data_IF_322023644424
#
_entry.id   IF_322023644424
#
_cell.length_a   1.000
_cell.length_b   1.000
_cell.length_c   1.000
_cell.angle_alpha   90.00
_cell.angle_beta   90.00
_cell.angle_gamma   90.00
#
_symmetry.space_group_name_H-M   'P 1'
#
loop_
_entity.id
_entity.type
_entity.pdbx_description
1 polymer ?
#
# COMPACT_ATOMS: atom_id res chain seq x y z
N UNK A 1 6.04 10.73 -15.40
CA UNK A 1 7.53 10.05 -14.77
C UNK A 1 7.00 8.37 -14.83
N UNK A 2 5.76 7.87 -15.34
CA UNK A 2 5.29 6.16 -15.27
C UNK A 2 5.71 5.89 -16.58
N UNK A 3 5.02 7.16 -17.77
CA UNK A 3 5.30 6.93 -18.85
C UNK A 3 6.57 6.71 -20.06
N UNK A 4 7.18 8.09 -19.83
CA UNK A 4 8.24 8.15 -19.98
C UNK A 4 9.77 7.07 -20.10
N UNK A 5 10.74 7.38 -20.84
CA UNK A 5 11.75 6.25 -20.77
C UNK A 5 12.89 7.37 -21.90
N UNK A 6 12.69 8.58 -21.19
CA UNK A 6 14.03 9.47 -21.68
C UNK A 6 14.71 9.83 -20.32
N UNK A 7 15.97 9.76 -19.86
CA UNK A 7 16.55 10.17 -18.67
C UNK A 7 16.31 11.75 -19.01
N UNK A 8 16.27 12.49 -19.03
CA UNK A 8 16.63 13.97 -20.02
C UNK A 8 14.96 14.63 -18.88
N UNK A 9 14.45 14.41 -20.00
CA UNK A 9 12.75 14.04 -19.33
C UNK A 9 12.61 13.60 -18.20
N UNK A 10 12.65 12.61 -17.43
CA UNK A 10 12.33 12.63 -16.34
C UNK A 10 13.16 12.98 -15.00
N UNK A 11 14.48 13.78 -15.41
CA UNK A 11 14.81 14.50 -14.70
C UNK A 11 14.54 15.59 -14.59
N UNK A 12 13.93 16.39 -15.63
CA UNK A 12 13.23 17.74 -15.77
C UNK A 12 11.97 17.67 -14.86
N UNK A 13 11.42 16.61 -14.98
CA UNK A 13 9.87 16.13 -14.36
C UNK A 13 10.03 16.31 -12.68
N UNK A 14 10.91 15.40 -12.26
CA UNK A 14 11.62 15.19 -11.23
C UNK A 14 11.79 16.61 -10.53
N UNK A 15 12.71 17.24 -10.60
CA UNK A 15 13.32 18.57 -10.35
C UNK A 15 11.84 19.63 -10.43
N UNK A 16 11.46 19.51 -11.36
CA UNK A 16 9.82 20.57 -11.53
C UNK A 16 8.85 20.12 -10.15
N UNK A 17 8.82 18.73 -9.84
CA UNK A 17 7.82 18.59 -8.91
C UNK A 17 8.96 18.79 -6.89
N UNK A 18 9.81 18.39 -6.94
CA UNK A 18 10.57 18.34 -6.36
C UNK A 18 10.68 20.35 -5.96
N UNK A 19 10.30 21.22 -7.09
CA UNK A 19 10.52 22.64 -6.52
C UNK A 19 9.52 23.00 -5.66
N UNK A 20 8.14 22.41 -5.55
CA UNK A 20 7.33 23.18 -4.86
C UNK A 20 7.62 22.57 -3.85
N UNK A 21 8.48 22.46 -3.02
CA UNK A 21 8.62 22.14 -1.75
C UNK A 21 9.45 23.28 -1.23
N UNK A 22 10.47 23.94 -1.46
CA UNK A 22 11.36 24.64 -1.31
C UNK A 22 10.79 25.99 -0.77
N UNK A 23 9.47 26.24 -1.21
CA UNK A 23 8.59 27.94 -0.81
C UNK A 23 7.97 27.36 0.55
N UNK A 24 7.91 25.97 1.23
CA UNK A 24 7.60 25.55 1.91
C UNK A 24 8.13 25.02 3.30
N UNK A 25 9.73 25.28 3.15
CA UNK A 25 10.48 25.31 4.47
C UNK A 25 10.50 25.97 5.68
N UNK A 26 10.22 27.17 5.33
CA UNK A 26 10.40 28.46 6.69
C UNK A 26 9.21 28.16 6.84
N UNK A 27 8.08 28.10 6.63
CA UNK A 27 6.30 27.55 7.07
C UNK A 27 6.45 26.06 7.93
N UNK A 28 6.92 25.39 7.44
CA UNK A 28 7.82 24.37 7.67
C UNK A 28 8.13 24.12 8.97
N UNK A 29 9.39 24.55 9.18
CA UNK A 29 9.99 25.06 10.20
C UNK A 29 8.81 25.62 11.63
N UNK A 30 8.16 26.47 11.20
CA UNK A 30 7.20 27.40 11.99
C UNK A 30 6.33 26.45 12.58
N UNK A 31 5.93 25.20 11.58
CA UNK A 31 4.69 24.38 11.38
C UNK A 31 5.84 23.49 13.05
N UNK A 32 6.80 22.81 12.89
CA UNK A 32 7.20 22.57 13.55
C UNK A 32 7.27 22.90 15.26
N UNK A 33 7.67 23.60 15.00
CA UNK A 33 7.60 24.47 16.45
C UNK A 33 6.14 24.57 17.23
N UNK A 34 5.25 24.85 16.35
CA UNK A 34 3.89 24.91 16.53
C UNK A 34 3.28 23.67 17.07
N UNK A 35 4.00 22.56 16.56
CA UNK A 35 3.10 21.10 17.11
C UNK A 35 4.20 20.69 18.13
N UNK A 36 4.78 21.23 18.54
CA UNK A 36 5.86 20.85 19.58
C UNK A 36 5.59 21.96 20.57
N UNK A 37 5.05 22.81 20.79
CA UNK A 37 4.29 23.71 21.59
C UNK A 37 3.00 22.62 22.14
N UNK A 38 2.47 22.27 21.13
CA UNK A 38 0.87 21.60 21.73
C UNK A 38 1.12 20.44 22.15
N UNK A 39 2.01 19.55 21.47
CA UNK A 39 2.68 18.35 21.91
C UNK A 39 3.15 18.46 23.79
N UNK A 40 3.78 19.41 24.03
CA UNK A 40 4.56 19.40 25.35
C UNK A 40 3.33 20.06 26.47
N UNK A 41 2.33 20.59 25.75
CA UNK A 41 1.07 21.51 26.47
C UNK A 41 0.64 20.02 26.78
N UNK A 42 0.49 18.59 26.30
CA UNK A 42 0.08 17.16 26.55
C UNK A 42 0.67 16.25 27.05
N UNK A 43 2.03 16.86 27.43
CA UNK A 43 2.86 16.47 28.24
C UNK A 43 3.94 15.54 27.94
N UNK A 44 4.17 15.79 26.78
CA UNK A 44 5.26 14.78 25.59
C UNK A 44 6.18 15.68 25.31
N UNK A 45 7.37 15.35 25.29
CA UNK A 45 8.49 16.29 24.42
C UNK A 45 8.87 16.81 23.25
N UNK A 46 7.67 16.06 22.56
CA UNK A 46 7.98 16.57 20.98
C UNK A 46 6.78 16.40 20.23
N UNK A 47 6.56 16.42 19.52
CA UNK A 47 5.30 15.64 18.05
C UNK A 47 6.05 14.05 17.72
N UNK A 48 7.22 14.07 17.47
CA UNK A 48 7.46 12.31 17.27
C UNK A 48 7.28 11.93 18.67
N UNK A 49 7.13 12.06 19.96
CA UNK A 49 6.98 11.02 20.97
C UNK A 49 5.40 11.13 21.25
N UNK A 50 4.52 12.15 21.03
CA UNK A 50 3.18 12.22 20.83
C UNK A 50 2.78 11.30 20.26
N UNK A 51 2.95 11.40 18.79
CA UNK A 51 2.49 10.13 17.35
C UNK A 51 3.13 8.59 17.96
N UNK A 52 4.47 8.38 18.40
CA UNK A 52 4.29 6.57 18.82
C UNK A 52 4.24 6.34 20.55
N UNK A 53 3.26 7.92 21.24
CA UNK A 53 2.47 7.15 22.03
C UNK A 53 1.45 6.45 22.23
N UNK A 54 0.63 6.18 20.76
CA UNK A 54 -0.41 5.19 20.60
C UNK A 54 0.09 3.76 20.70
N UNK A 55 0.84 3.16 20.10
CA UNK A 55 1.51 1.92 19.62
C UNK A 55 1.55 1.20 21.46
N UNK A 56 0.89 1.66 22.51
CA UNK A 56 1.49 0.49 23.64
C UNK A 56 2.76 0.37 23.94
N UNK A 57 4.18 1.27 23.43
CA UNK A 57 5.45 1.06 23.72
C UNK A 57 5.76 2.40 24.15
N UNK A 58 7.07 3.06 24.90
CA UNK A 58 7.60 3.70 25.02
C UNK A 58 8.34 4.32 23.04
N UNK A 59 8.77 5.20 22.84
CA UNK A 59 8.99 5.68 21.87
C UNK A 59 10.32 5.23 21.18
N UNK A 60 11.23 4.66 22.35
CA UNK A 60 12.54 3.81 21.78
C UNK A 60 11.73 2.36 21.50
N UNK A 61 11.19 1.48 22.32
CA UNK A 61 10.56 0.70 22.04
C UNK A 61 10.08 0.24 20.56
N UNK A 62 9.48 1.84 20.29
CA UNK A 62 8.84 1.93 18.91
C UNK A 62 9.57 1.54 17.54
N UNK A 63 10.55 2.51 17.76
CA UNK A 63 12.11 2.91 16.89
C UNK A 63 12.38 1.48 16.61
N UNK A 64 12.86 0.97 17.72
CA UNK A 64 13.31 -0.38 17.45
C UNK A 64 13.25 -1.59 17.28
N UNK A 65 11.63 -1.33 17.49
CA UNK A 65 10.75 -2.57 16.88
C UNK A 65 10.38 -2.55 15.08
N UNK A 66 10.65 -1.40 14.66
CA UNK A 66 10.80 -0.84 13.19
C UNK A 66 12.07 -1.04 12.75
N UNK A 67 13.12 -1.11 13.35
CA UNK A 67 14.24 -1.21 12.69
C UNK A 67 14.89 -2.73 13.04
N UNK A 68 14.30 -3.39 13.71
CA UNK A 68 14.53 -4.86 14.00
C UNK A 68 13.52 -5.77 13.12
N UNK A 69 12.28 -5.28 12.25
CA UNK A 69 11.89 -5.51 11.31
C UNK A 69 12.32 -5.21 9.68
N UNK A 70 12.81 -4.19 9.65
CA UNK A 70 13.90 -3.65 9.18
C UNK A 70 15.01 -4.49 8.06
N UNK A 71 15.68 -4.78 8.90
CA UNK A 71 16.36 -5.28 9.30
C UNK A 71 16.31 -6.83 9.12
N UNK A 72 15.55 -7.64 9.06
CA UNK A 72 14.74 -8.88 8.64
C UNK A 72 14.62 -8.93 7.15
N UNK A 73 13.75 -7.61 6.75
CA UNK A 73 13.92 -8.08 5.23
C UNK A 73 14.97 -7.05 4.01
N UNK A 74 15.27 -6.06 5.12
CA UNK A 74 16.77 -5.29 4.07
C UNK A 74 17.58 -6.56 3.30
N UNK A 75 17.79 -8.04 4.01
CA UNK A 75 18.16 -8.97 2.83
C UNK A 75 17.55 -9.07 1.55
N UNK A 76 15.88 -9.45 1.35
CA UNK A 76 15.66 -9.34 -0.07
C UNK A 76 15.34 -8.20 -0.86
N UNK A 77 15.05 -6.56 -0.05
CA UNK A 77 15.41 -5.46 -0.52
C UNK A 77 16.65 -5.05 -1.26
N UNK A 78 17.51 -5.64 -0.88
CA UNK A 78 18.98 -5.71 -1.34
C UNK A 78 18.90 -6.01 -2.94
N UNK A 79 18.25 -7.73 -2.53
CA UNK A 79 18.62 -8.77 -3.94
C UNK A 79 17.61 -7.86 -4.90
N UNK A 80 16.53 -7.46 -4.32
CA UNK A 80 15.80 -6.67 -5.17
C UNK A 80 16.07 -5.30 -6.54
N UNK A 81 16.84 -4.31 -5.17
CA UNK A 81 17.56 -2.86 -5.93
C UNK A 81 18.87 -3.76 -6.40
N UNK A 82 19.41 -4.46 -6.43
CA UNK A 82 20.56 -4.54 -7.22
C UNK A 82 20.48 -5.25 -8.42
N UNK A 83 19.04 -6.13 -8.80
CA UNK A 83 18.35 -6.65 -9.36
C UNK A 83 18.16 -5.54 -10.98
N UNK A 84 17.22 -4.43 -9.89
CA UNK A 84 16.56 -3.35 -10.62
C UNK A 84 17.69 -2.73 -11.04
N UNK A 85 19.27 -2.28 -10.55
CA UNK A 85 19.96 -1.12 -10.53
C UNK A 85 20.61 -1.81 -11.74
N UNK A 86 20.81 -2.95 -12.16
CA UNK A 86 21.57 -3.88 -13.13
C UNK A 86 20.96 -3.89 -14.69
N UNK A 87 19.35 -4.01 -14.24
CA UNK A 87 18.39 -3.50 -15.44
C UNK A 87 18.34 -2.36 -15.88
N UNK A 88 18.39 -1.24 -14.69
CA UNK A 88 18.52 0.37 -14.91
C UNK A 88 19.52 0.55 -15.70
N UNK A 89 20.42 -0.08 -15.25
CA UNK A 89 22.62 0.19 -16.11
C UNK A 89 21.95 -0.63 -17.32
N UNK A 90 21.14 -1.46 -17.80
CA UNK A 90 21.67 -1.98 -19.35
C UNK A 90 20.63 -1.38 -20.44
N UNK A 91 19.44 -0.41 -19.54
CA UNK A 91 18.72 0.41 -20.05
C UNK A 91 19.40 1.45 -20.41
N UNK A 92 19.86 2.58 -19.52
CA UNK A 92 20.30 3.96 -19.59
C UNK A 92 22.12 4.03 -19.76
N UNK A 93 22.45 3.19 -19.52
CA UNK A 93 23.98 3.20 -19.64
C UNK A 93 24.46 4.21 -18.51
N UNK A 94 25.69 5.16 -18.76
CA UNK A 94 25.72 6.30 -17.89
C UNK A 94 24.99 6.73 -17.12
N UNK A 95 23.32 7.21 -17.02
CA UNK A 95 22.44 7.96 -16.63
C UNK A 95 22.13 7.08 -15.50
N UNK A 96 22.47 5.70 -15.11
CA UNK A 96 21.83 4.78 -14.49
C UNK A 96 23.26 4.24 -13.73
N UNK A 97 24.92 4.08 -14.04
CA UNK A 97 25.61 3.80 -13.24
C UNK A 97 26.22 4.92 -12.48
N UNK A 98 26.03 4.36 -11.58
CA UNK A 98 26.33 5.77 -10.37
C UNK A 98 28.18 4.99 -9.73
N UNK A 99 28.91 5.27 -9.46
CA UNK A 99 29.74 4.17 -8.28
C UNK A 99 29.54 4.26 -7.10
N UNK A 100 28.44 5.02 -6.49
CA UNK A 100 28.34 4.97 -5.30
C UNK A 100 27.63 3.56 -4.80
N UNK A 101 26.88 3.17 -6.28
CA UNK A 101 25.80 1.74 -6.11
C UNK A 101 24.13 1.92 -5.72
N UNK A 102 24.08 3.62 -5.93
CA UNK A 102 22.46 3.75 -5.41
C UNK A 102 21.93 4.09 -7.04
N UNK A 103 21.16 3.83 -7.04
CA UNK A 103 20.26 4.59 -8.14
C UNK A 103 19.61 5.65 -7.96
N UNK A 104 19.44 6.27 -9.12
CA UNK A 104 19.26 7.72 -9.84
C UNK A 104 17.33 8.12 -9.59
N UNK A 105 17.10 8.58 -8.67
CA UNK A 105 15.31 8.79 -8.09
C UNK A 105 14.46 9.42 -9.01
N UNK A 106 15.06 9.66 -10.01
CA UNK A 106 14.16 9.97 -11.42
C UNK A 106 13.48 8.93 -12.02
N UNK A 107 14.84 7.51 -12.26
CA UNK A 107 14.61 6.31 -13.35
C UNK A 107 13.87 5.41 -12.38
N UNK A 108 12.97 5.32 -11.34
CA UNK A 108 12.07 4.54 -10.76
C UNK A 108 10.56 4.93 -10.95
N UNK A 109 10.68 6.18 -11.70
CA UNK A 109 8.72 5.54 -12.47
C UNK A 109 8.08 6.40 -11.83
N UNK A 110 8.30 6.75 -10.35
CA UNK A 110 7.25 7.69 -9.54
C UNK A 110 8.43 8.79 -9.18
N UNK A 111 7.39 9.83 -8.68
CA UNK A 111 7.86 11.11 -8.40
C UNK A 111 8.66 11.22 -7.15
N UNK A 112 8.18 9.94 -6.31
CA UNK A 112 9.17 10.07 -4.74
C UNK A 112 10.22 8.37 -4.74
N UNK A 113 9.91 7.86 -5.85
CA UNK A 113 10.62 6.99 -5.92
C UNK A 113 10.42 5.60 -4.56
N UNK A 114 9.38 5.84 -4.26
CA UNK A 114 8.38 4.89 -3.58
C UNK A 114 7.92 3.78 -3.68
N UNK A 115 7.44 3.42 -4.55
CA UNK A 115 7.28 2.73 -5.54
C UNK A 115 7.74 2.26 -6.97
N UNK A 116 7.91 0.85 -7.07
CA UNK A 116 8.88 0.46 -8.64
C UNK A 116 7.85 -0.03 -9.97
N UNK A 117 7.13 -0.46 -9.71
CA UNK A 117 5.80 -1.09 -10.51
C UNK A 117 5.56 -0.55 -11.56
N UNK A 118 5.48 0.65 -11.71
CA UNK A 118 5.86 1.35 -13.17
C UNK A 118 6.78 1.17 -14.57
N UNK A 119 8.27 0.82 -13.58
CA UNK A 119 9.07 0.29 -14.46
C UNK A 119 9.12 -1.11 -14.81
N UNK A 120 8.44 -1.85 -14.70
CA UNK A 120 8.08 -3.67 -14.46
C UNK A 120 8.83 -3.45 -16.18
N UNK A 121 8.08 -2.62 -16.99
CA UNK A 121 8.64 -3.39 -18.14
C UNK A 121 10.13 -3.59 -18.93
N UNK A 122 11.04 -2.77 -18.16
CA UNK A 122 12.28 -2.53 -18.09
C UNK A 122 13.11 -3.92 -17.12
N UNK A 123 12.15 -4.21 -16.11
CA UNK A 123 12.56 -4.92 -15.28
C UNK A 123 12.38 -6.44 -14.98
N UNK A 124 11.42 -6.59 -16.50
CA UNK A 124 10.30 -8.22 -17.09
C UNK A 124 12.27 -9.01 -16.92
N UNK A 125 11.80 -9.82 -16.17
CA UNK A 125 12.62 -11.07 -16.69
C UNK A 125 12.47 -11.58 -18.05
N UNK A 126 13.73 -11.51 -18.97
CA UNK A 126 14.53 -11.67 -20.10
C UNK A 126 14.23 -13.18 -20.66
N UNK A 127 14.07 -14.40 -19.53
CA UNK A 127 14.15 -15.35 -19.77
C UNK A 127 12.86 -15.87 -21.03
N UNK A 128 12.76 -16.28 -21.58
CA UNK A 128 11.19 -16.29 -22.71
C UNK A 128 10.48 -17.55 -21.70
N UNK A 129 11.09 -18.23 -21.10
CA UNK A 129 10.21 -19.22 -20.15
C UNK A 129 9.44 -18.22 -19.18
N UNK A 130 10.08 -17.53 -18.63
CA UNK A 130 9.08 -16.60 -18.00
C UNK A 130 8.31 -15.39 -18.26
N UNK A 131 8.92 -14.78 -19.75
CA UNK A 131 8.61 -13.74 -20.48
C UNK A 131 7.11 -13.88 -20.76
N UNK A 132 6.54 -15.13 -21.22
CA UNK A 132 5.64 -15.47 -21.97
C UNK A 132 4.49 -15.19 -21.64
N UNK A 133 4.73 -15.05 -19.83
CA UNK A 133 3.73 -15.02 -18.98
C UNK A 133 2.85 -13.95 -18.92
N UNK A 134 1.91 -14.11 -19.10
CA UNK A 134 1.20 -12.70 -19.05
C UNK A 134 0.10 -12.21 -18.16
N UNK A 135 0.00 -11.75 -16.80
CA UNK A 135 -1.23 -11.48 -15.90
C UNK A 135 -2.35 -11.98 -16.66
N UNK A 136 -3.48 -12.28 -15.62
CA UNK A 136 -4.93 -12.23 -16.28
C UNK A 136 -4.91 -10.79 -17.09
N UNK A 137 -5.84 -10.63 -17.68
CA UNK A 137 -6.97 -9.28 -17.99
C UNK A 137 -7.66 -9.03 -17.23
N UNK A 138 -7.75 -8.95 -16.20
CA UNK A 138 -8.55 -8.88 -15.05
C UNK A 138 -9.57 -7.78 -15.30
N UNK A 139 -9.38 -6.66 -16.12
CA UNK A 139 -10.59 -6.02 -16.65
C UNK A 139 -11.50 -6.22 -17.82
N UNK A 140 -10.56 -6.55 -18.62
CA UNK A 140 -11.32 -7.28 -19.52
C UNK A 140 -12.63 -8.59 -19.16
N UNK A 141 -11.89 -9.18 -18.56
CA UNK A 141 -12.83 -10.32 -17.95
C UNK A 141 -14.27 -9.91 -16.99
N UNK A 142 -13.89 -8.63 -16.08
CA UNK A 142 -14.91 -7.89 -15.28
C UNK A 142 -15.76 -7.13 -16.27
N UNK A 143 -15.60 -6.63 -16.94
CA UNK A 143 -16.26 -5.91 -18.05
C UNK A 143 -17.09 -6.15 -18.79
N UNK A 144 -16.66 -7.39 -19.19
CA UNK A 144 -17.41 -9.36 -19.70
C UNK A 144 -18.50 -9.51 -19.35
N UNK A 145 -18.17 -10.09 -17.69
CA UNK A 145 -18.92 -10.78 -16.75
C UNK A 145 -20.07 -9.72 -16.21
N UNK A 146 -19.69 -8.58 -15.83
CA UNK A 146 -20.48 -7.21 -15.23
C UNK A 146 -21.52 -7.36 -16.51
N UNK A 147 -20.94 -6.98 -17.60
CA UNK A 147 -21.98 -6.67 -18.65
C UNK A 147 -23.39 -8.15 -19.24
N UNK A 148 -22.46 -9.01 -18.78
CA UNK A 148 -23.13 -10.15 -18.82
C UNK A 148 -24.32 -10.84 -17.51
N UNK A 149 -23.93 -9.92 -16.78
CA UNK A 149 -24.80 -10.33 -15.50
C UNK A 149 -26.21 -8.88 -14.95
N UNK A 150 -25.09 -7.62 -15.79
CA UNK A 150 -26.26 -6.33 -15.19
C UNK A 150 -26.54 -5.75 -17.02
N UNK A 151 -26.97 -6.03 -17.55
CA UNK A 151 -26.91 -5.35 -18.88
C UNK A 151 -27.15 -3.97 -18.90
N UNK A 152 -27.72 -3.32 -17.82
CA UNK A 152 -27.73 -1.88 -17.67
C UNK A 152 -26.43 -1.08 -17.43
N UNK A 153 -25.65 -2.04 -17.22
CA UNK A 153 -24.01 -2.03 -16.92
C UNK A 153 -23.49 -2.05 -18.30
N UNK A 154 -23.58 -2.43 -19.09
CA UNK A 154 -23.02 -2.73 -20.50
C UNK A 154 -22.56 -1.43 -21.48
N UNK A 155 -23.57 -0.15 -21.38
CA UNK A 155 -23.32 0.69 -21.81
C UNK A 155 -21.38 1.60 -21.08
N UNK A 156 -21.45 1.38 -19.84
CA UNK A 156 -20.67 1.82 -19.04
C UNK A 156 -19.05 1.73 -20.25
N UNK A 157 -18.83 0.46 -20.67
CA UNK A 157 -18.01 -0.33 -21.10
C UNK A 157 -18.24 0.04 -23.05
N UNK A 158 -19.01 0.53 -23.62
CA UNK A 158 -18.81 0.69 -24.86
C UNK A 158 -18.72 2.28 -25.15
N UNK A 159 -17.62 2.75 -25.90
CA UNK A 159 -17.02 3.91 -26.41
C UNK A 159 -17.42 5.22 -25.26
N UNK A 160 -16.44 5.62 -25.72
CA UNK A 160 -16.72 7.03 -24.85
C UNK A 160 -18.07 8.02 -25.83
N UNK A 161 -18.95 7.42 -25.37
CA UNK A 161 -20.26 8.32 -25.04
C UNK A 161 -20.45 9.51 -23.98
N UNK A 162 -21.13 10.69 -24.55
CA UNK A 162 -20.82 11.46 -23.83
C UNK A 162 -21.39 11.05 -22.25
N UNK A 163 -20.39 11.44 -21.16
CA UNK A 163 -19.92 11.09 -20.16
C UNK A 163 -21.19 11.80 -18.86
N UNK A 164 -22.15 12.94 -19.76
CA UNK A 164 -23.03 13.56 -19.21
C UNK A 164 -24.04 13.47 -19.16
N UNK A 165 -24.45 12.07 -20.02
CA UNK A 165 -26.13 11.71 -20.17
C UNK A 165 -26.59 11.03 -18.67
N UNK A 166 -28.05 11.01 -18.42
CA UNK A 166 -28.51 10.05 -17.29
C UNK A 166 -28.18 8.71 -17.59
N UNK A 167 -28.29 8.23 -18.80
CA UNK A 167 -28.13 7.10 -19.14
C UNK A 167 -26.43 6.37 -19.01
N UNK A 168 -26.03 6.89 -18.92
CA UNK A 168 -24.45 6.72 -18.84
C UNK A 168 -23.98 7.07 -17.59
N UNK A 169 -24.42 7.80 -17.00
CA UNK A 169 -24.18 7.97 -15.58
C UNK A 169 -24.85 6.85 -14.72
N UNK A 170 -25.78 6.31 -14.97
CA UNK A 170 -26.56 5.00 -14.60
C UNK A 170 -25.97 3.85 -14.81
N UNK A 171 -25.14 3.46 -16.06
CA UNK A 171 -24.09 2.17 -15.95
C UNK A 171 -23.13 2.22 -15.57
N UNK A 172 -22.51 3.22 -14.86
CA UNK A 172 -21.58 3.12 -14.65
C UNK A 172 -21.55 3.27 -12.85
N UNK A 173 -22.58 3.69 -12.16
CA UNK A 173 -23.26 3.54 -11.29
C UNK A 173 -23.69 1.77 -11.11
N UNK A 174 -24.21 0.74 -11.73
CA UNK A 174 -24.54 -0.34 -11.92
C UNK A 174 -23.55 -1.20 -11.69
N UNK A 175 -22.36 -0.24 -12.68
CA UNK A 175 -20.65 -1.42 -12.96
C UNK A 175 -19.98 -1.40 -11.78
N UNK A 176 -20.25 0.20 -10.66
CA UNK A 176 -19.45 0.34 -9.42
C UNK A 176 -20.24 -0.58 -8.47
N UNK A 177 -21.70 -0.63 -8.72
CA UNK A 177 -22.14 -1.81 -7.38
C UNK A 177 -21.42 -2.94 -7.64
N UNK A 178 -21.74 -3.50 -8.77
CA UNK A 178 -21.46 -4.88 -9.37
C UNK A 178 -19.75 -4.87 -8.57
N UNK A 179 -18.68 -3.84 -9.04
CA UNK A 179 -17.03 -4.16 -8.04
C UNK A 179 -17.32 -4.38 -7.04
N UNK A 180 -17.96 -3.52 -6.05
CA UNK A 180 -18.26 -3.54 -4.67
C UNK A 180 -19.01 -4.91 -3.90
N UNK A 181 -20.02 -5.52 -5.20
CA UNK A 181 -20.58 -6.68 -4.93
C UNK A 181 -19.70 -7.65 -5.15
N UNK A 182 -18.78 -7.71 -5.82
CA UNK A 182 -17.37 -8.78 -5.38
C UNK A 182 -17.08 -8.68 -4.22
N UNK A 183 -16.08 -7.43 -3.51
CA UNK A 183 -15.87 -7.33 -2.60
C UNK A 183 -17.12 -7.77 -1.32
N UNK A 184 -17.46 -7.27 -1.27
CA UNK A 184 -18.74 -7.86 -0.14
C UNK A 184 -18.82 -9.04 -0.44
N UNK A 185 -18.91 -9.60 -1.82
CA UNK A 185 -18.95 -11.33 -1.48
C UNK A 185 -17.73 -12.09 -1.06
N UNK A 186 -16.42 -11.42 -1.18
CA UNK A 186 -15.49 -11.86 -0.13
C UNK A 186 -15.62 -12.08 0.92
N UNK A 187 -16.29 -11.03 2.29
CA UNK A 187 -16.22 -10.96 2.85
C UNK A 187 -17.62 -11.86 3.93
N UNK A 188 -18.85 -11.97 2.82
CA UNK A 188 -20.10 -12.49 3.26
C UNK A 188 -19.18 -14.33 3.23
N UNK A 189 -18.07 -14.34 2.25
CA UNK A 189 -17.91 -15.48 1.99
C UNK A 189 -16.98 -16.14 3.21
N UNK A 190 -16.85 -15.71 4.42
CA UNK A 190 -15.82 -15.89 5.37
C UNK A 190 -16.91 -15.81 6.81
N UNK A 191 -18.39 -15.82 6.42
CA UNK A 191 -19.17 -15.77 7.72
C UNK A 191 -19.75 -13.89 7.86
N UNK A 192 -18.93 -13.31 7.24
CA UNK A 192 -19.21 -11.63 7.58
C UNK A 192 -20.94 -11.17 7.39
N UNK A 193 -21.64 -10.43 8.01
CA UNK A 193 -23.11 -10.56 7.55
C UNK A 193 -22.73 -9.32 6.56
N UNK A 194 -23.41 -9.39 5.53
CA UNK A 194 -23.72 -7.89 4.38
C UNK A 194 -23.66 -6.60 4.91
N UNK A 195 -23.22 -5.78 3.78
CA UNK A 195 -23.32 -4.66 4.04
C UNK A 195 -24.75 -4.13 4.17
N UNK A 196 -24.94 -2.73 5.47
CA UNK A 196 -26.49 -2.60 5.41
C UNK A 196 -26.72 -1.67 3.91
N UNK A 197 -28.12 -2.15 4.36
CA UNK A 197 -28.89 -1.01 2.89
C UNK A 197 -28.51 0.72 3.05
N UNK A 198 -28.02 1.02 4.14
CA UNK A 198 -27.84 2.39 3.82
C UNK A 198 -25.96 2.64 3.36
N UNK A 199 -25.46 1.64 3.68
CA UNK A 199 -24.07 1.70 2.65
C UNK A 199 -24.33 1.76 1.37
N UNK A 200 -25.11 1.13 0.79
CA UNK A 200 -25.96 1.09 -0.60
C UNK A 200 -26.13 2.61 -1.51
N UNK A 201 -27.11 2.80 -0.45
CA UNK A 201 -27.91 4.21 -0.54
C UNK A 201 -27.33 5.69 -0.38
N UNK A 202 -26.50 5.39 0.44
CA UNK A 202 -25.70 6.75 0.82
C UNK A 202 -24.43 6.94 0.35
N UNK A 203 -23.21 5.50 0.19
CA UNK A 203 -22.01 5.97 -0.44
C UNK A 203 -21.99 6.52 -1.32
N UNK A 204 -20.83 6.97 -2.03
CA UNK A 204 -20.34 7.61 -3.06
C UNK A 204 -19.18 7.03 -3.95
N UNK A 205 -20.12 5.82 -4.73
CA UNK A 205 -19.34 5.14 -5.68
C UNK A 205 -18.71 5.70 -7.12
N UNK A 206 -19.46 6.51 -7.80
CA UNK A 206 -18.89 6.86 -8.87
C UNK A 206 -18.96 8.36 -8.46
N UNK A 207 -17.34 9.48 -9.73
CA UNK A 207 -17.94 10.86 -9.44
C UNK A 207 -19.23 11.42 -9.58
N UNK A 208 -19.46 12.47 -9.03
CA UNK A 208 -21.01 12.93 -9.09
C UNK A 208 -20.97 14.13 -9.96
N UNK A 209 -22.28 14.61 -10.57
CA UNK A 209 -22.30 15.33 -11.89
C UNK A 209 -22.75 16.78 -10.91
N UNK A 210 -22.92 17.11 -9.99
CA UNK A 210 -23.81 18.34 -9.65
C UNK A 210 -22.14 18.97 -8.32
N UNK A 211 -21.08 18.29 -8.32
CA UNK A 211 -19.83 18.81 -7.47
C UNK A 211 -18.81 18.06 -7.59
N UNK A 212 -17.41 19.03 -7.71
CA UNK A 212 -16.40 18.34 -7.34
C UNK A 212 -16.23 17.75 -6.21
N UNK A 213 -15.48 16.78 -6.23
CA UNK A 213 -15.04 15.73 -5.39
C UNK A 213 -13.01 15.11 -5.68
N UNK A 214 -13.01 14.65 -4.59
CA UNK A 214 -11.53 14.43 -4.42
C UNK A 214 -11.58 12.92 -4.44
N UNK A 215 -11.38 11.99 -5.90
CA UNK A 215 -11.49 10.70 -6.35
C UNK A 215 -10.58 9.86 -5.17
N UNK A 216 -9.90 10.34 -4.50
CA UNK A 216 -9.07 9.47 -3.08
C UNK A 216 -9.96 8.48 -2.77
N UNK A 217 -10.19 6.94 -2.68
CA UNK A 217 -10.80 6.06 -2.13
C UNK A 217 -10.82 6.22 -0.56
N UNK A 218 -12.42 6.10 0.36
CA UNK A 218 -12.16 6.23 1.83
C UNK A 218 -12.95 5.36 2.27
N UNK A 219 -12.91 5.27 3.38
CA UNK A 219 -13.93 4.42 3.81
C UNK A 219 -14.32 4.90 5.09
N UNK A 220 -16.05 4.81 5.63
CA UNK A 220 -16.14 6.23 7.03
C UNK A 220 -17.63 5.01 7.41
N UNK A 221 -17.18 5.08 8.80
CA UNK A 221 -18.29 4.97 10.23
C UNK A 221 -18.71 6.17 10.22
N UNK A 222 -19.83 6.67 9.77
CA UNK A 222 -20.76 7.80 10.23
C UNK A 222 -21.20 8.19 11.74
N UNK A 223 -21.43 7.25 12.47
CA UNK A 223 -22.16 6.97 13.18
C UNK A 223 -22.10 6.19 14.50
N UNK A 224 -21.14 5.36 14.07
CA UNK A 224 -20.35 4.72 15.38
C UNK A 224 -20.85 3.54 15.75
N UNK A 225 -22.08 3.40 14.53
CA UNK A 225 -23.03 1.87 14.93
C UNK A 225 -23.09 0.99 13.33
N UNK A 226 -23.57 1.60 12.25
CA UNK A 226 -24.11 0.84 11.26
C UNK A 226 -24.28 1.62 9.79
N UNK A 227 -23.75 3.14 10.06
CA UNK A 227 -23.53 3.94 9.00
C UNK A 227 -22.69 3.85 8.16
N UNK A 228 -22.07 2.79 7.71
CA UNK A 228 -20.93 2.70 6.75
C UNK A 228 -21.02 3.04 5.68
N UNK A 229 -20.18 3.78 5.21
CA UNK A 229 -20.06 4.29 3.45
C UNK A 229 -18.54 4.62 3.04
N UNK A 230 -18.50 4.14 1.45
CA UNK A 230 -17.53 4.54 1.36
C UNK A 230 -17.47 5.44 0.09
N UNK A 231 -16.29 6.83 0.03
CA UNK A 231 -16.44 7.39 -0.86
C UNK A 231 -15.19 6.81 -1.98
N UNK A 232 -15.82 6.86 -3.62
CA UNK A 232 -14.66 6.18 -4.41
C UNK A 232 -15.13 7.15 -5.77
N UNK A 233 -14.07 6.65 -6.73
CA UNK A 233 -14.70 6.83 -8.50
C UNK A 233 -14.26 6.26 -9.21
N UNK A 234 -15.00 4.91 -8.65
CA UNK A 234 -15.00 3.66 -9.45
C UNK A 234 -15.08 3.82 -10.54
N UNK A 235 -13.94 2.96 -11.02
CA UNK A 235 -13.84 2.69 -12.47
C UNK A 235 -13.91 1.28 -12.87
N UNK A 236 -14.52 0.20 -13.62
CA UNK A 236 -13.95 -1.07 -13.95
C UNK A 236 -12.54 -1.29 -14.21
N UNK A 237 -11.65 -1.59 -13.57
CA UNK A 237 -10.43 -1.71 -13.43
C UNK A 237 -9.72 -2.53 -12.72
N UNK A 238 -8.63 -3.13 -12.96
CA UNK A 238 -7.72 -4.24 -11.63
C UNK A 238 -7.16 -3.12 -10.61
N UNK A 239 -7.12 -2.19 -10.65
CA UNK A 239 -6.64 -1.38 -9.46
C UNK A 239 -7.80 -0.64 -9.01
N UNK A 240 -8.75 -0.54 -9.43
CA UNK A 240 -10.15 -0.66 -8.22
C UNK A 240 -10.49 -1.48 -7.76
N UNK A 241 -10.53 -3.04 -8.49
CA UNK A 241 -11.18 -3.90 -7.83
C UNK A 241 -10.46 -4.42 -6.91
N UNK A 242 -9.05 -4.23 -6.49
CA UNK A 242 -7.62 -4.14 -5.41
C UNK A 242 -8.83 -3.53 -4.15
N UNK A 243 -8.51 -1.98 -4.92
CA UNK A 243 -9.14 -0.66 -4.26
C UNK A 243 -10.39 -1.37 -3.25
N UNK A 244 -11.47 -1.32 -3.98
CA UNK A 244 -12.62 -2.07 -3.45
C UNK A 244 -12.75 -3.24 -2.36
N UNK A 245 -12.06 -4.04 -2.70
CA UNK A 245 -11.78 -5.27 -1.18
C UNK A 245 -10.50 -4.58 0.16
N UNK A 246 -10.31 -3.24 -0.58
CA UNK A 246 -9.37 -2.74 0.03
C UNK A 246 -9.67 -2.13 1.47
N UNK A 247 -10.85 -1.05 0.81
CA UNK A 247 -11.51 0.02 1.76
C UNK A 247 -12.86 -1.04 1.81
N UNK A 248 -13.37 -2.15 1.72
CA UNK A 248 -14.30 -3.04 2.32
C UNK A 248 -13.87 -3.25 3.72
N UNK A 249 -12.36 -3.73 4.04
CA UNK A 249 -11.59 -4.02 4.53
C UNK A 249 -11.68 -2.98 5.87
N UNK A 250 -11.36 -1.87 5.55
CA UNK A 250 -11.82 -0.75 6.79
C UNK A 250 -13.36 -0.74 7.31
N UNK A 251 -14.36 -0.98 6.36
CA UNK A 251 -15.66 -1.07 6.55
C UNK A 251 -16.08 -2.07 7.88
N UNK A 252 -15.45 -3.29 7.15
CA UNK A 252 -15.89 -4.48 8.06
C UNK A 252 -15.24 -4.16 9.36
N UNK A 253 -13.74 -3.79 9.64
CA UNK A 253 -13.01 -3.22 10.67
C UNK A 253 -14.31 -2.64 11.69
N UNK A 254 -14.54 -1.50 11.22
CA UNK A 254 -15.37 -0.32 11.65
C UNK A 254 -16.47 -0.92 12.03
N UNK A 255 -17.42 -1.68 11.85
CA UNK A 255 -18.32 -2.10 11.86
C UNK A 255 -17.78 -3.20 13.20
N UNK A 256 -17.32 -4.25 13.13
CA UNK A 256 -16.94 -5.55 14.58
C UNK A 256 -16.27 -4.63 15.44
N UNK A 257 -15.79 -3.47 15.49
CA UNK A 257 -15.20 -3.37 16.80
C UNK A 257 -16.41 -2.02 17.30
N UNK A 258 -17.69 -1.16 16.81
CA UNK A 258 -18.63 -1.09 16.99
C UNK A 258 -19.56 -1.39 18.23
N UNK A 259 -19.34 -2.82 18.80
CA UNK A 259 -19.75 -3.60 19.37
C UNK A 259 -18.74 -3.25 20.96
N UNK A 260 -17.44 -2.64 21.06
CA UNK A 260 -16.87 -1.98 22.09
C UNK A 260 -16.86 -0.72 22.74
N UNK A 261 -17.47 -0.62 24.25
CA UNK A 261 -16.81 0.75 24.76
C UNK A 261 -16.49 1.78 23.77
N UNK A 262 -17.12 3.27 23.82
CA UNK A 262 -16.70 4.23 22.71
C UNK A 262 -14.88 4.43 22.80
N UNK A 263 -14.16 4.64 23.74
CA UNK A 263 -12.91 4.95 23.57
C UNK A 263 -12.08 3.99 23.23
N UNK A 264 -13.05 2.69 23.03
CA UNK A 264 -11.96 1.22 22.36
C UNK A 264 -12.78 1.13 21.01
N UNK A 265 -13.84 2.24 20.42
CA UNK A 265 -14.04 1.96 19.09
C UNK A 265 -12.90 2.38 18.05
N UNK A 266 -11.72 1.60 17.83
CA UNK A 266 -10.89 2.05 16.62
C UNK A 266 -9.87 0.74 16.63
N UNK A 267 -9.26 0.55 15.45
CA UNK A 267 -8.28 -0.44 15.32
C UNK A 267 -7.24 -0.46 16.68
N UNK A 268 -6.45 -1.82 16.53
CA UNK A 268 -5.77 -1.96 17.40
C UNK A 268 -4.67 -1.49 17.55
N UNK A 269 -4.26 -0.77 16.41
CA UNK A 269 -3.26 0.70 15.97
C UNK A 269 -3.83 0.56 14.70
N UNK A 270 -3.00 2.09 14.13
CA UNK A 270 -3.00 2.65 13.28
C UNK A 270 -2.90 1.55 11.75
N UNK A 271 -1.61 0.80 11.86
CA UNK A 271 -1.03 -0.09 11.02
C UNK A 271 -2.18 -1.80 10.75
N UNK A 272 -3.13 -2.10 11.76
CA UNK A 272 -3.74 -2.81 11.42
C UNK A 272 -4.97 -2.37 11.09
N UNK A 273 -5.27 -1.49 10.57
CA UNK A 273 -6.70 -0.98 9.56
C UNK A 273 -6.17 -1.05 8.14
N UNK A 274 -4.92 -0.20 7.76
CA UNK A 274 -4.42 -0.74 6.66
C UNK A 274 -3.98 -1.70 5.96
N UNK A 275 -3.54 -2.85 6.97
CA UNK A 275 -2.80 -3.97 6.84
C UNK A 275 -3.68 -4.57 6.91
N UNK A 276 -5.51 -4.94 7.19
CA UNK A 276 -6.69 -5.55 6.90
C UNK A 276 -7.01 -5.77 5.56
N UNK A 277 -7.04 -4.39 4.78
CA UNK A 277 -7.13 -4.12 3.59
C UNK A 277 -6.79 -4.94 2.65
N UNK A 278 -5.18 -4.49 2.81
CA UNK A 278 -4.03 -5.33 2.13
C UNK A 278 -3.73 -6.76 2.26
N UNK A 279 -4.14 -7.16 3.50
CA UNK A 279 -4.61 -8.73 3.45
C UNK A 279 -5.32 -9.37 2.78
N UNK A 280 -6.53 -8.83 2.29
CA UNK A 280 -7.58 -9.25 1.57
C UNK A 280 -7.13 -8.95 0.51
N UNK A 281 -6.67 -7.95 0.00
CA UNK A 281 -6.04 -7.55 -1.24
C UNK A 281 -4.90 -8.55 -1.97
N UNK A 282 -4.39 -9.21 -0.83
CA UNK A 282 -3.07 -10.39 -1.46
C UNK A 282 -4.30 -11.36 -1.19
N UNK A 283 -5.14 -12.03 -1.06
CA UNK A 283 -5.71 -12.92 -1.64
C UNK A 283 -7.08 -13.08 -2.93
N UNK A 284 -6.63 -11.57 -3.50
CA UNK A 284 -6.63 -11.66 -5.26
C UNK A 284 -5.77 -12.51 -5.60
N UNK A 285 -6.15 -13.75 -5.68
CA UNK A 285 -4.75 -14.54 -6.58
C UNK A 285 -5.54 -15.34 -7.47
N UNK A 286 -4.36 -15.95 -8.70
CA UNK A 286 -5.66 -16.68 -9.58
C UNK A 286 -6.72 -17.73 -9.08
N UNK A 287 -6.39 -18.44 -8.09
CA UNK A 287 -7.25 -19.18 -7.35
C UNK A 287 -8.55 -18.76 -7.11
N UNK A 288 -8.91 -17.36 -6.49
CA UNK A 288 -9.65 -16.80 -5.85
C UNK A 288 -10.17 -16.21 -7.65
N UNK A 289 -9.81 -15.23 -8.38
CA UNK A 289 -10.31 -14.90 -9.66
C UNK A 289 -10.94 -16.33 -10.74
N UNK A 290 -10.52 -17.33 -10.42
CA UNK A 290 -10.98 -18.59 -11.14
C UNK A 290 -12.37 -18.93 -10.19
N UNK A 291 -12.70 -19.24 -8.75
CA UNK A 291 -13.76 -19.15 -8.52
C UNK A 291 -14.65 -18.36 -8.72
N UNK A 292 -14.27 -17.13 -9.31
CA UNK A 292 -15.05 -15.93 -9.57
C UNK A 292 -15.69 -16.51 -10.88
N UNK A 293 -15.02 -17.05 -11.72
CA UNK A 293 -15.22 -17.06 -13.45
C UNK A 293 -14.11 -15.90 -13.88
N UNK A 294 -13.29 -15.45 -13.23
CA UNK A 294 -12.99 -13.97 -13.82
C UNK A 294 -11.50 -14.25 -14.47
N UNK A 295 -11.28 -15.99 -14.42
CA UNK A 295 -9.88 -16.49 -15.05
C UNK A 295 -10.34 -17.67 -15.45
N UNK A 296 -9.89 -18.30 -16.24
CA UNK A 296 -10.43 -19.60 -17.02
C UNK A 296 -9.37 -20.89 -16.48
N UNK A 297 -8.38 -20.47 -15.90
CA UNK A 297 -7.27 -21.76 -15.25
C UNK A 297 -6.25 -20.63 -14.43
N UNK A 298 -5.90 -21.70 -13.12
CA UNK A 298 -4.45 -21.42 -12.76
C UNK A 298 -3.07 -21.09 -13.78
N UNK A 299 -2.29 -20.02 -13.81
CA UNK A 299 -1.05 -20.07 -14.12
C UNK A 299 -0.38 -20.95 -13.74
N UNK A 300 0.79 -21.68 -14.67
CA UNK A 300 1.69 -22.59 -13.73
C UNK A 300 2.65 -22.02 -12.86
N UNK A 301 3.28 -22.81 -11.92
CA UNK A 301 4.48 -22.23 -11.20
C UNK A 301 5.01 -21.45 -11.83
N UNK A 302 6.13 -21.52 -12.86
CA UNK A 302 7.03 -20.93 -13.79
C UNK A 302 6.33 -19.14 -13.53
N UNK A 303 5.03 -18.90 -13.59
CA UNK A 303 4.32 -17.80 -13.55
C UNK A 303 5.09 -16.94 -12.10
N UNK A 304 5.21 -17.45 -11.11
CA UNK A 304 5.18 -16.97 -9.95
C UNK A 304 6.13 -15.96 -10.32
N UNK A 305 7.24 -16.13 -10.80
CA UNK A 305 8.26 -15.00 -10.66
C UNK A 305 8.01 -13.55 -10.97
N UNK A 306 7.55 -13.80 -12.58
CA UNK A 306 6.74 -12.24 -12.85
C UNK A 306 5.75 -11.77 -11.96
N UNK A 307 4.94 -12.22 -11.44
CA UNK A 307 4.23 -12.06 -10.69
C UNK A 307 4.43 -11.53 -9.65
N UNK A 308 5.18 -12.35 -8.45
CA UNK A 308 5.63 -11.88 -7.47
C UNK A 308 6.82 -10.44 -7.70
N UNK A 309 7.81 -10.28 -9.33
CA UNK A 309 8.16 -9.08 -9.05
C UNK A 309 7.83 -7.54 -9.07
N UNK A 310 6.23 -8.24 -9.94
CA UNK A 310 5.45 -7.19 -9.86
C UNK A 310 5.01 -6.44 -8.30
N UNK A 311 4.47 -7.35 -7.49
CA UNK A 311 3.97 -7.22 -6.22
C UNK A 311 5.55 -6.54 -5.43
N UNK A 312 6.94 -7.20 -5.58
CA UNK A 312 7.70 -6.55 -4.82
C UNK A 312 8.36 -5.05 -5.11
N UNK A 313 8.09 -4.89 -6.48
CA UNK A 313 8.49 -3.57 -7.11
C UNK A 313 7.40 -2.37 -6.34
N UNK A 314 6.23 -2.51 -5.85
CA UNK A 314 5.47 -1.82 -4.86
C UNK A 314 6.02 -1.91 -3.83
N UNK A 315 5.30 -3.40 -3.22
CA UNK A 315 5.22 -3.82 -1.65
C UNK A 315 6.63 -3.28 -1.29
N UNK A 316 7.66 -4.45 -1.89
CA UNK A 316 9.09 -4.73 -0.99
C UNK A 316 9.68 -2.92 -1.02
N UNK A 317 9.38 -2.71 -2.28
CA UNK A 317 10.45 -1.05 -3.06
C UNK A 317 9.88 0.24 -1.54
N UNK A 318 8.72 -0.28 -1.70
CA UNK A 318 7.93 0.87 -0.47
C UNK A 318 8.88 1.14 0.74
N UNK A 319 8.78 -0.17 1.58
CA UNK A 319 8.81 0.00 2.98
C UNK A 319 9.94 0.69 3.58
N UNK A 320 11.31 0.70 2.77
CA UNK A 320 12.67 1.79 3.21
C UNK A 320 12.23 2.88 2.91
N UNK A 321 11.19 3.39 2.03
CA UNK A 321 10.74 4.48 1.90
C UNK A 321 9.48 5.44 3.11
N UNK A 322 8.98 4.30 3.51
CA UNK A 322 7.80 4.62 4.45
C UNK A 322 8.47 4.93 5.88
N UNK A 323 9.58 3.90 6.01
CA UNK A 323 10.59 3.93 7.36
C UNK A 323 11.45 4.88 7.25
N UNK A 324 11.84 5.70 6.22
CA UNK A 324 12.85 7.07 6.06
C UNK A 324 12.24 8.17 6.63
N UNK A 325 10.78 8.31 6.01
CA UNK A 325 9.99 9.29 6.24
C UNK A 325 9.47 9.96 7.27
N UNK A 326 9.04 8.73 8.20
CA UNK A 326 8.97 8.80 9.80
C UNK A 326 10.10 9.12 10.60
N UNK A 327 11.35 8.62 10.64
CA UNK A 327 12.46 8.74 10.88
C UNK A 327 12.51 10.21 11.05
N UNK A 328 12.62 10.70 9.90
CA UNK A 328 13.31 11.65 9.47
C UNK A 328 12.84 13.27 10.17
N UNK A 329 11.09 12.94 10.25
CA UNK A 329 10.03 13.93 11.02
C UNK A 329 10.33 13.81 12.44
N UNK A 330 10.46 12.35 13.22
CA UNK A 330 10.67 12.50 14.70
C UNK A 330 12.29 13.05 15.09
N UNK A 331 13.46 13.21 14.03
CA UNK A 331 14.38 13.79 14.02
C UNK A 331 14.36 15.05 13.87
N UNK A 332 13.37 15.56 13.19
CA UNK A 332 12.74 17.05 13.27
C UNK A 332 12.21 17.20 14.16
N UNK A 333 11.04 16.61 14.52
CA UNK A 333 10.47 16.96 15.97
C UNK A 333 11.10 16.96 16.86
N UNK A 334 12.10 15.69 17.35
CA UNK A 334 13.28 16.41 18.80
C UNK A 334 14.06 17.19 18.96
N UNK A 335 14.40 17.84 17.32
CA UNK A 335 15.23 18.73 17.27
C UNK A 335 16.88 18.54 16.70
N UNK A 336 17.02 16.91 16.60
CA UNK A 336 18.22 16.41 16.22
C UNK A 336 18.51 16.64 15.01
N UNK A 337 17.33 16.32 13.72
CA UNK A 337 17.63 17.72 12.70
C UNK A 337 17.32 18.95 12.36
N UNK A 338 18.35 19.97 12.33
CA UNK A 338 17.94 21.61 12.11
C UNK A 338 17.48 21.98 11.03
N UNK A 339 16.57 23.04 11.20
CA UNK A 339 16.25 23.55 9.92
C UNK A 339 17.12 23.74 8.57
N UNK A 340 18.46 23.69 9.03
CA UNK A 340 19.26 24.24 8.23
C UNK A 340 19.76 22.88 7.50
N UNK A 341 19.28 21.64 8.20
CA UNK A 341 19.92 20.17 7.73
C UNK A 341 18.54 19.59 7.36
N UNK A 342 17.79 20.04 6.77
CA UNK A 342 16.68 19.86 6.68
C UNK A 342 16.69 18.32 5.25
N UNK A 343 16.66 19.00 3.96
CA UNK A 343 17.07 18.65 3.06
C UNK A 343 18.16 17.31 2.87
N UNK A 344 19.60 17.84 3.61
CA UNK A 344 20.59 16.87 3.30
C UNK A 344 20.25 15.75 4.37
N UNK A 345 19.92 15.86 5.49
CA UNK A 345 19.54 14.46 6.40
C UNK A 345 18.42 13.52 5.71
N UNK A 346 17.46 14.28 5.23
CA UNK A 346 16.55 13.53 3.91
C UNK A 346 17.53 12.53 3.20
N UNK A 347 18.33 13.23 2.50
CA UNK A 347 18.98 12.27 1.23
C UNK A 347 19.93 11.31 2.18
N UNK A 348 20.44 12.02 3.42
CA UNK A 348 21.34 10.91 3.99
C UNK A 348 19.90 9.77 4.43
N UNK A 349 19.10 10.07 5.29
CA UNK A 349 18.36 8.56 4.88
C UNK A 349 17.84 7.85 3.99
N UNK A 350 17.25 8.46 2.75
CA UNK A 350 17.11 8.21 1.64
C UNK A 350 18.15 7.27 1.03
N UNK A 351 19.46 8.00 0.95
CA UNK A 351 20.72 6.86 0.79
C UNK A 351 20.83 5.57 1.61
N UNK A 352 20.39 5.59 2.71
CA UNK A 352 20.98 4.85 3.76
C UNK A 352 19.85 3.57 3.75
N UNK A 353 18.41 4.23 3.34
CA UNK A 353 17.65 2.98 3.65
C UNK A 353 16.62 2.47 2.32
N UNK A 354 16.70 3.54 1.27
CA UNK A 354 16.33 2.80 0.23
C UNK A 354 17.33 3.04 -1.15
N UNK A 355 18.80 3.00 -0.50
CA UNK A 355 19.82 3.42 -1.48
C UNK A 355 19.35 4.10 -2.71
N UNK A 356 19.06 4.98 -3.26
CA UNK A 356 18.11 5.74 -4.14
C UNK A 356 19.27 7.13 -3.89
N UNK A 357 19.44 8.35 -4.78
CA UNK A 357 19.99 9.34 -4.85
C UNK A 357 19.19 10.25 -5.55
N UNK A 358 19.53 11.60 -5.86
CA UNK A 358 18.56 12.96 -6.41
C UNK A 358 19.48 12.55 -7.52
N UNK A 359 18.56 13.13 -8.63
CA UNK A 359 19.14 13.20 -10.09
C UNK A 359 20.30 14.57 -10.71
N UNK A 360 19.77 15.09 -9.22
CA UNK A 360 21.19 16.33 -9.49
C UNK A 360 21.21 16.47 -8.20
N UNK A 361 22.66 17.69 -7.51
CA UNK A 361 22.91 18.23 -6.47
C UNK A 361 21.93 18.92 -5.70
N UNK A 362 21.42 18.41 -4.89
CA UNK A 362 20.76 19.34 -3.89
C UNK A 362 21.03 19.67 -2.50
N UNK A 363 20.40 20.85 -2.31
CA UNK A 363 21.40 22.37 -1.32
C UNK A 363 20.15 22.08 -0.02
N UNK A 364 20.20 23.02 0.64
CA UNK A 364 19.15 23.18 1.63
C UNK A 364 18.48 24.77 0.97
N UNK A 365 19.01 25.38 0.15
CA UNK A 365 17.78 25.99 -0.80
C UNK A 365 16.45 25.14 -1.17
N UNK A 366 16.86 23.87 -1.33
CA UNK A 366 16.03 22.91 -1.19
C UNK A 366 14.79 22.08 -0.59
N UNK A 367 13.58 21.86 -0.52
CA UNK A 367 13.12 21.09 0.71
C UNK A 367 12.20 20.18 -0.17
N UNK A 368 13.06 18.98 -0.80
CA UNK A 368 12.50 18.05 -1.11
C UNK A 368 11.30 17.26 -0.58
N UNK A 369 11.46 16.73 0.92
CA UNK A 369 10.41 16.39 1.72
C UNK A 369 9.33 17.07 1.65
N UNK A 370 8.94 18.43 1.87
CA UNK A 370 7.77 19.08 1.36
C UNK A 370 7.10 18.35 0.26
N UNK A 371 7.89 17.97 -0.64
CA UNK A 371 7.05 17.57 -1.93
C UNK A 371 6.22 16.27 -2.57
N UNK A 372 6.37 15.99 -0.74
CA UNK A 372 5.51 14.32 -0.31
C UNK A 372 4.53 15.23 0.37
N UNK A 373 3.37 15.14 -0.14
CA UNK A 373 1.99 15.66 0.44
C UNK A 373 1.96 15.55 2.12
N UNK A 374 1.89 13.67 2.21
CA UNK A 374 1.89 13.75 3.82
C UNK A 374 3.09 14.45 4.88
N UNK A 375 3.77 15.18 4.21
CA UNK A 375 4.72 16.06 5.49
C UNK A 375 3.89 17.18 5.62
N UNK A 376 4.11 18.12 4.33
CA UNK A 376 3.35 19.06 4.87
C UNK A 376 1.78 19.27 5.09
N UNK A 377 1.18 17.99 4.82
CA UNK A 377 -0.62 17.52 5.47
C UNK A 377 -0.66 16.73 7.04
N UNK A 378 0.63 16.51 7.19
CA UNK A 378 1.02 16.60 8.91
C UNK A 378 0.51 14.98 8.60
N UNK A 379 -0.01 14.12 7.70
CA UNK A 379 -0.36 12.48 8.22
C UNK A 379 0.99 11.77 8.68
N UNK A 380 0.68 10.75 9.50
CA UNK A 380 1.87 9.82 10.37
C UNK A 380 2.08 8.61 8.98
N UNK A 381 3.05 8.26 9.04
CA UNK A 381 3.83 7.68 7.97
C UNK A 381 4.09 6.03 8.46
N UNK A 382 4.63 6.02 9.69
CA UNK A 382 4.90 4.91 9.82
C UNK A 382 3.69 3.54 10.20
N UNK A 383 2.48 3.98 10.31
CA UNK A 383 1.38 2.81 9.80
C UNK A 383 1.33 2.42 8.67
N UNK A 384 2.02 3.20 7.28
CA UNK A 384 1.97 2.28 6.42
C UNK A 384 3.13 1.15 6.23
N UNK A 385 4.46 1.35 7.12
CA UNK A 385 5.62 0.93 7.30
C UNK A 385 5.03 -0.59 8.05
N UNK A 386 4.47 -0.22 9.16
CA UNK A 386 3.48 -1.25 9.73
C UNK A 386 3.01 -2.42 8.77
N UNK A 387 1.96 -1.53 8.13
CA UNK A 387 0.87 -2.53 7.43
C UNK A 387 1.41 -2.97 6.36
N UNK A 388 2.81 -2.99 5.73
CA UNK A 388 3.02 -3.08 4.59
C UNK A 388 4.01 -4.58 5.14
N UNK A 389 3.92 -5.03 6.55
CA UNK A 389 4.43 -6.50 7.37
C UNK A 389 3.55 -7.03 7.68
N UNK A 390 2.28 -6.16 8.67
CA UNK A 390 0.99 -6.95 9.09
C UNK A 390 0.25 -7.59 8.20
N UNK A 391 -0.17 -7.00 6.89
CA UNK A 391 -0.19 -7.71 6.16
C UNK A 391 -0.75 -9.17 5.28
N UNK A 392 1.22 -9.28 6.02
CA UNK A 392 1.28 -10.92 5.33
C UNK A 392 1.45 -11.92 6.79
N UNK A 393 1.51 -10.79 7.70
CA UNK A 393 1.44 -11.71 9.08
C UNK A 393 -0.20 -12.18 9.22
N UNK A 394 -1.33 -11.22 9.08
CA UNK A 394 -2.60 -11.70 9.00
C UNK A 394 -2.64 -12.71 7.15
N UNK A 395 -2.82 -12.19 6.15
CA UNK A 395 -2.39 -13.40 5.32
C UNK A 395 -1.84 -14.95 5.11
N UNK A 396 -0.99 -15.06 6.19
CA UNK A 396 -0.42 -16.08 6.31
C UNK A 396 -1.59 -16.63 7.44
N UNK A 397 -1.53 -16.07 8.64
CA UNK A 397 -2.60 -17.02 9.87
C UNK A 397 -4.33 -17.07 9.11
N UNK A 398 -4.53 -16.52 8.11
CA UNK A 398 -5.51 -16.64 7.74
C UNK A 398 -5.66 -17.96 6.64
N UNK A 399 -4.45 -17.99 5.97
CA UNK A 399 -4.11 -19.17 4.93
C UNK A 399 -3.96 -20.43 5.45
N UNK A 400 -2.99 -20.53 6.90
CA UNK A 400 -2.81 -21.90 7.95
C UNK A 400 -4.47 -21.53 8.24
N UNK A 401 -5.67 -21.32 8.76
CA UNK A 401 -6.60 -21.83 9.20
C UNK A 401 -7.70 -21.98 8.28
N UNK A 402 -7.75 -21.46 6.81
CA UNK A 402 -8.27 -22.02 5.72
C UNK A 402 -7.58 -23.76 5.84
N UNK A 403 -6.42 -24.25 6.42
CA UNK A 403 -6.38 -25.47 6.20
C UNK A 403 -5.33 -25.51 4.56
N UNK A 404 -4.85 -24.28 3.78
CA UNK A 404 -4.26 -24.34 3.02
C UNK A 404 -2.85 -24.55 3.19
N UNK A 405 -1.81 -25.49 2.08
CA UNK A 405 -0.89 -26.13 2.53
C UNK A 405 0.03 -25.63 1.40
N UNK A 406 -0.28 -25.42 -0.13
CA UNK A 406 0.65 -24.68 -0.74
C UNK A 406 1.64 -23.35 -0.33
N UNK A 407 2.16 -22.91 -1.53
CA UNK A 407 3.26 -21.77 -1.89
C UNK A 407 1.97 -20.62 -1.22
N UNK A 408 2.43 -19.55 -0.12
CA UNK A 408 1.69 -18.32 0.54
C UNK A 408 1.55 -17.88 -0.83
N UNK A 409 2.43 -17.37 -1.96
CA UNK A 409 1.52 -16.45 -2.72
C UNK A 409 0.80 -17.25 -3.36
N UNK A 410 -0.14 -18.21 -3.52
CA UNK A 410 -1.02 -18.56 -4.26
C UNK A 410 -2.38 -19.08 -3.78
N UNK A 411 -2.20 -18.70 -2.40
CA UNK A 411 -3.09 -18.93 -1.09
C UNK A 411 -4.15 -18.17 -1.40
N UNK A 412 -5.48 -18.56 -1.60
CA UNK A 412 -6.67 -17.85 -0.98
C UNK A 412 -7.59 -18.40 0.18
N UNK A 413 -7.98 -17.25 0.68
CA UNK A 413 -8.78 -17.78 1.83
C UNK A 413 -10.55 -17.82 1.71
N UNK A 414 -10.48 -16.91 0.24
CA UNK A 414 -12.13 -17.07 0.34
C UNK A 414 -12.83 -18.33 0.09
N UNK A 415 -14.41 -18.08 1.10
CA UNK A 415 -14.76 -19.16 1.32
C UNK A 415 -14.67 -19.97 2.79
N UNK A 416 -13.41 -19.51 3.43
CA UNK A 416 -13.32 -20.45 4.39
C UNK A 416 -13.81 -19.83 5.61
N UNK A 417 -14.95 -20.26 6.48
CA UNK A 417 -15.31 -19.72 7.68
C UNK A 417 -14.35 -19.95 8.81
N UNK A 418 -13.29 -20.67 9.20
CA UNK A 418 -12.14 -20.84 9.55
C UNK A 418 -11.32 -19.71 9.89
N UNK A 419 -11.19 -19.24 8.64
CA UNK A 419 -10.40 -18.16 8.46
C UNK A 419 -11.32 -16.24 8.74
N UNK A 420 -12.25 -17.03 8.41
CA UNK A 420 -13.59 -15.74 8.81
C UNK A 420 -13.84 -15.47 10.29
N UNK A 421 -13.85 -16.70 10.90
CA UNK A 421 -14.31 -16.39 12.48
C UNK A 421 -12.53 -16.12 12.79
N UNK A 422 -11.31 -16.43 13.19
CA UNK A 422 -10.08 -16.07 13.42
C UNK A 422 -10.04 -14.38 12.89
N UNK A 423 -10.75 -14.06 11.70
CA UNK A 423 -10.69 -12.41 11.68
C UNK A 423 -11.41 -11.95 12.75
N UNK A 424 -12.76 -12.22 12.33
CA UNK A 424 -13.88 -11.71 12.70
C UNK A 424 -13.09 -11.24 14.46
N UNK A 425 -13.07 -12.43 15.44
CA UNK A 425 -12.50 -12.19 16.67
C UNK A 425 -11.31 -11.16 16.98
N UNK A 426 -10.00 -10.64 15.76
CA UNK A 426 -9.24 -9.90 16.04
C UNK A 426 -9.87 -8.86 15.70
N UNK A 427 -11.22 -8.22 14.92
CA UNK A 427 -11.55 -7.00 14.27
C UNK A 427 -12.54 -6.59 15.69
N UNK A 428 -13.33 -7.78 15.98
CA UNK A 428 -14.39 -7.50 17.51
C UNK A 428 -13.19 -6.48 18.71
N UNK A 429 -11.91 -6.92 18.83
CA UNK A 429 -11.20 -6.72 20.09
C UNK A 429 -11.12 -5.30 19.93
N UNK A 430 -10.81 -4.12 18.67
CA UNK A 430 -10.50 -3.10 18.46
C UNK A 430 -9.22 -3.01 19.05
N UNK A 431 -9.68 -1.77 20.04
CA UNK A 431 -8.23 -0.69 20.42
C UNK A 431 -8.53 -1.89 21.70
N UNK A 432 -9.07 -2.60 22.15
CA UNK A 432 -9.77 -2.51 24.19
C UNK A 432 -8.56 -3.42 24.83
N UNK A 433 -7.36 -3.49 24.19
CA UNK A 433 -6.53 -4.30 24.74
C UNK A 433 -4.98 -3.68 23.62
N UNK A 434 -3.87 -4.07 24.51
CA UNK A 434 -2.36 -3.57 23.63
C UNK A 434 -2.27 -4.58 22.09
N UNK A 435 -1.75 -3.88 21.28
CA UNK A 435 -1.52 -4.44 20.41
C UNK A 435 -1.20 -5.49 20.04
N UNK A 436 0.13 -5.50 20.44
CA UNK A 436 0.70 -6.99 20.45
C UNK A 436 0.02 -8.29 21.25
N UNK A 437 -1.43 -8.00 21.83
CA UNK A 437 -1.74 -9.13 22.43
C UNK A 437 -3.47 -9.83 21.54
N UNK A 438 -3.30 -8.87 20.78
CA UNK A 438 -4.31 -8.82 19.44
C UNK A 438 -3.41 -9.98 18.43
N UNK A 439 -2.63 -9.27 18.20
CA UNK A 439 -1.44 -9.71 16.95
C UNK A 439 -1.20 -11.19 17.24
N UNK A 440 -0.82 -11.21 18.95
CA UNK A 440 -0.51 -12.78 19.09
C UNK A 440 -1.64 -13.81 19.34
N UNK A 441 -2.82 -13.46 19.47
CA UNK A 441 -4.18 -13.92 18.93
C UNK A 441 -4.33 -14.73 18.00
N UNK A 442 -4.21 -13.44 16.85
CA UNK A 442 -4.39 -13.67 15.29
C UNK A 442 -3.02 -14.25 14.68
N UNK A 443 -1.89 -14.29 15.02
CA UNK A 443 -0.90 -14.85 14.43
C UNK A 443 0.05 -15.62 15.06
N UNK A 444 -0.14 -15.69 16.29
CA UNK A 444 0.71 -17.11 17.33
C UNK A 444 1.93 -15.69 17.72
N UNK A 445 2.64 -14.65 17.59
CA UNK A 445 3.41 -13.64 17.59
C UNK A 445 3.11 -12.17 18.41
N UNK A 446 4.19 -11.78 19.33
CA UNK A 446 3.12 -10.23 19.91
C UNK A 446 4.19 -9.55 19.14
N UNK A 447 4.35 -9.61 18.09
CA UNK A 447 6.09 -8.76 17.64
C UNK A 447 5.70 -8.27 15.74
N UNK A 448 6.02 -7.33 15.67
CA UNK A 448 6.22 -7.02 13.74
C UNK A 448 6.82 -7.97 13.38
N UNK A 449 6.33 -9.39 12.45
CA UNK A 449 7.31 -10.31 12.18
C UNK A 449 7.33 -10.16 10.70
N UNK A 450 8.25 -9.91 9.82
CA UNK A 450 8.85 -10.11 8.63
C UNK A 450 9.14 -11.55 7.72
N UNK A 451 8.93 -12.38 8.42
CA UNK A 451 9.22 -13.85 8.06
C UNK A 451 8.00 -14.61 6.74
N UNK A 452 6.95 -14.12 7.41
CA UNK A 452 5.50 -14.07 6.68
C UNK A 452 5.93 -13.52 5.06
N UNK A 453 6.18 -12.60 5.01
CA UNK A 453 6.65 -11.63 3.87
C UNK A 453 7.55 -12.48 2.97
N UNK A 454 8.54 -13.17 4.01
CA UNK A 454 10.23 -13.64 3.59
C UNK A 454 9.44 -15.09 2.62
N UNK A 455 8.52 -15.50 3.27
CA UNK A 455 7.68 -17.19 3.18
C UNK A 455 7.08 -16.26 1.75
N UNK A 456 6.90 -15.94 1.28
CA UNK A 456 5.58 -15.01 0.16
C UNK A 456 6.47 -14.86 -0.94
N UNK A 457 7.55 -14.38 -0.52
CA UNK A 457 8.00 -13.63 -1.90
C UNK A 457 9.75 -14.91 -1.87
N UNK A 458 9.30 -15.76 -1.30
CA UNK A 458 10.63 -16.76 -1.25
C UNK A 458 10.67 -17.14 -2.65
N UNK A 459 10.23 -18.17 -3.55
CA UNK A 459 10.45 -18.21 -4.50
C UNK A 459 10.89 -16.85 -5.64
N UNK A 460 10.87 -15.86 -4.99
CA UNK A 460 11.51 -14.37 -5.88
C UNK A 460 12.64 -14.12 -5.85
N UNK A 461 13.01 -14.28 -4.25
CA UNK A 461 14.27 -13.85 -3.41
C UNK A 461 15.22 -15.02 -4.13
N UNK A 462 15.12 -15.99 -4.20
CA UNK A 462 15.76 -17.31 -4.70
C UNK A 462 16.09 -16.77 -6.40
N UNK A 463 15.21 -16.78 -7.15
CA UNK A 463 15.23 -16.41 -8.61
C UNK A 463 16.70 -15.25 -8.32
N UNK A 464 16.24 -14.05 -7.46
CA UNK A 464 17.18 -12.64 -7.45
C UNK A 464 18.20 -13.03 -7.02
N UNK A 465 18.32 -14.01 -6.13
CA UNK A 465 19.89 -14.14 -5.97
C UNK A 465 21.11 -15.00 -6.95
N UNK A 466 19.98 -15.56 -7.48
CA UNK A 466 20.62 -16.30 -8.73
C UNK A 466 21.05 -15.31 -10.08
N UNK A 467 20.04 -14.36 -10.03
CA UNK A 467 20.19 -13.59 -11.27
C UNK A 467 21.31 -12.43 -10.78
N UNK A 468 21.84 -12.03 -9.88
CA UNK A 468 22.49 -11.22 -8.87
C UNK A 468 24.29 -11.73 -8.90
N UNK A 469 24.30 -13.12 -9.28
CA UNK A 469 25.39 -13.94 -9.38
C UNK A 469 26.47 -13.24 -10.13
N UNK A 470 26.34 -12.50 -10.84
CA UNK A 470 27.23 -12.04 -12.26
C UNK A 470 27.28 -10.44 -11.63
N UNK A 471 26.69 -9.51 -10.85
CA UNK A 471 26.99 -8.77 -10.22
C UNK A 471 27.35 -8.77 -8.98
N UNK A 472 27.92 -9.44 -8.19
CA UNK A 472 28.95 -9.51 -6.85
C UNK A 472 29.79 -9.64 -7.29
#
# INVERSE_FOLDING_TARGET
>A
MAKSRNPEELTRLWIGWHAIGAPMRDKYARFVELQNIGARELGYRDTGELWRANYDMTPAEFSAELDRAWAQLEPLYRELHTYVRSRLIAKYGKAADRPDGLIPAQLLGNMWAQEWGNIYDIVAPTDPRLAQFKPIDLEAALKTQIAQRDPAAAPAFASRTDPGSDAAYDARLAAAHDMVRYGESFFTSLGFAPLPKTFWERSLFIHPRDREVLCHASAWDIDSVDDLRVKMCIEVTADYFTTVHHELGHNFYQRAYNQQPFLFRNGANDGFHEAIGDAIALSITPAYLKTLGLADSEPPAEADIPLQLRTALDKVAFLPFALALDKWRWQVFSGEIKPADYNKAWWELREKYQRVAPPVDRTEADFDPGAKNHIPTNVPYASYFLAGIYQFQFFKAMCDASGYKGPLNRCSFYGSKEAGAKLQKMLEAGQSRPWQQTLKEMTGTDHLDAQPMLDYFAPLYAWLREQNKAHQ
#
